data_IF_357308090035
#
_entry.id   IF_357308090035
#
_cell.length_a   1.000
_cell.length_b   1.000
_cell.length_c   1.000
_cell.angle_alpha   90.00
_cell.angle_beta   90.00
_cell.angle_gamma   90.00
#
_symmetry.space_group_name_H-M   'P 1'
#
loop_
_entity.id
_entity.type
_entity.pdbx_description
1 polymer ?
#
# COMPACT_ATOMS: atom_id res chain seq x y z
N UNK A 1 22.08 18.42 3.29
CA UNK A 1 21.79 16.97 3.85
C UNK A 1 20.14 16.65 3.57
N UNK A 2 19.83 15.18 2.84
CA UNK A 2 18.89 14.94 2.25
C UNK A 2 18.10 14.68 3.54
N UNK A 3 16.66 15.48 4.03
CA UNK A 3 15.98 14.76 5.46
C UNK A 3 15.78 13.31 4.95
N UNK A 4 15.07 12.84 6.39
CA UNK A 4 14.79 11.21 6.25
C UNK A 4 13.40 11.54 5.67
N UNK A 5 12.45 12.46 5.65
CA UNK A 5 11.28 12.71 5.11
C UNK A 5 11.29 12.69 3.45
N UNK A 6 12.18 13.65 3.17
CA UNK A 6 12.86 13.61 1.66
C UNK A 6 13.49 12.62 1.21
N UNK A 7 13.81 11.49 1.76
CA UNK A 7 14.35 10.12 1.23
C UNK A 7 12.82 9.10 1.22
N UNK A 8 11.91 9.07 2.17
CA UNK A 8 11.10 8.93 1.99
C UNK A 8 10.01 9.00 1.45
N UNK A 9 9.90 10.71 0.47
CA UNK A 9 9.08 10.79 -0.03
C UNK A 9 9.13 10.26 -1.65
N UNK A 10 10.80 10.34 -1.96
CA UNK A 10 11.40 9.66 -3.41
C UNK A 10 11.09 8.19 -3.64
N UNK A 11 10.92 7.78 -2.35
CA UNK A 11 10.89 6.20 -2.23
C UNK A 11 9.46 5.86 -2.48
N UNK A 12 8.56 6.63 -1.84
CA UNK A 12 6.73 6.80 -2.30
C UNK A 12 6.55 6.99 -3.52
N UNK A 13 7.46 7.99 -4.46
CA UNK A 13 7.11 8.49 -5.72
C UNK A 13 7.85 7.35 -6.95
N UNK A 14 8.59 6.78 -6.30
CA UNK A 14 9.43 5.65 -7.06
C UNK A 14 8.53 4.27 -7.31
N UNK A 15 8.02 4.25 -5.80
CA UNK A 15 7.19 3.00 -6.19
C UNK A 15 5.94 3.02 -6.93
N UNK A 16 5.06 4.39 -6.53
CA UNK A 16 3.92 4.89 -7.62
C UNK A 16 4.43 4.62 -8.94
N UNK A 17 5.37 5.24 -9.30
CA UNK A 17 5.74 4.69 -10.48
C UNK A 17 6.02 3.30 -11.35
N UNK A 18 7.01 2.54 -10.07
CA UNK A 18 6.47 1.50 -10.54
C UNK A 18 5.52 0.41 -10.76
N UNK A 19 4.72 0.80 -9.78
CA UNK A 19 3.28 0.41 -9.89
C UNK A 19 2.63 0.73 -11.02
N UNK A 20 2.34 1.55 -11.46
CA UNK A 20 1.59 1.96 -12.34
C UNK A 20 1.90 1.58 -13.88
N UNK A 21 3.49 1.24 -13.55
CA UNK A 21 4.49 0.77 -15.21
C UNK A 21 3.88 -0.50 -15.07
N UNK A 22 3.95 -1.27 -13.72
CA UNK A 22 3.35 -3.04 -14.11
C UNK A 22 1.83 -3.08 -14.69
N UNK A 23 0.81 -2.20 -14.04
CA UNK A 23 -0.25 -2.28 -14.22
C UNK A 23 -0.88 -1.48 -15.83
N UNK A 24 0.25 -0.59 -16.38
CA UNK A 24 -0.25 -0.46 -17.87
C UNK A 24 -0.40 -1.89 -18.68
N UNK A 25 -1.42 -1.21 -19.60
CA UNK A 25 -1.56 -2.72 -20.54
C UNK A 25 -2.21 -3.64 -19.92
N UNK A 26 -2.46 -4.11 -18.71
CA UNK A 26 -3.43 -4.64 -18.02
C UNK A 26 -4.70 -4.76 -17.73
N UNK A 27 -5.47 -4.04 -18.76
CA UNK A 27 -6.79 -3.96 -18.58
C UNK A 27 -7.69 -5.16 -18.80
N UNK A 28 -7.07 -6.03 -19.81
CA UNK A 28 -8.16 -6.97 -20.51
C UNK A 28 -7.52 -8.47 -19.43
N UNK A 29 -6.34 -8.07 -18.54
CA UNK A 29 -6.32 -9.31 -17.96
C UNK A 29 -5.96 -9.18 -16.37
N UNK A 30 -6.69 -8.11 -15.94
CA UNK A 30 -7.01 -7.96 -14.23
C UNK A 30 -7.32 -9.01 -13.44
N UNK A 31 -8.13 -9.87 -13.88
CA UNK A 31 -8.76 -11.17 -13.57
C UNK A 31 -8.03 -12.28 -13.39
N UNK A 32 -7.08 -12.30 -14.05
CA UNK A 32 -6.56 -13.87 -15.14
C UNK A 32 -5.38 -14.24 -13.49
N UNK A 33 -5.27 -15.39 -13.26
CA UNK A 33 -4.79 -16.02 -12.45
C UNK A 33 -3.72 -17.40 -13.04
N UNK A 34 -2.95 -18.08 -12.26
CA UNK A 34 -2.30 -19.09 -13.27
C UNK A 34 -3.37 -20.20 -12.10
N UNK A 35 -3.51 -20.05 -10.82
CA UNK A 35 -4.37 -21.02 -10.63
C UNK A 35 -4.74 -20.86 -9.11
N UNK A 36 -6.57 -21.38 -9.30
CA UNK A 36 -7.50 -20.68 -8.25
C UNK A 36 -6.92 -20.34 -6.19
N UNK A 37 -5.51 -20.86 -6.25
CA UNK A 37 -4.71 -20.37 -4.93
C UNK A 37 -4.03 -19.37 -5.02
N UNK A 38 -3.82 -18.68 -6.55
CA UNK A 38 -2.79 -17.49 -6.22
C UNK A 38 -4.11 -16.32 -6.86
N UNK A 39 -3.75 -15.20 -6.25
CA UNK A 39 -4.45 -13.61 -6.82
C UNK A 39 -4.04 -13.57 -7.85
N UNK A 40 -4.76 -12.39 -8.64
CA UNK A 40 -4.95 -11.61 -9.83
C UNK A 40 -4.41 -10.37 -9.14
N UNK A 41 -4.33 -9.87 -10.45
CA UNK A 41 -3.42 -8.30 -10.49
C UNK A 41 -4.27 -7.59 -9.31
N UNK A 42 -6.21 -7.82 -9.72
CA UNK A 42 -6.52 -6.70 -9.14
C UNK A 42 -6.35 -7.34 -7.50
N UNK A 43 -6.85 -8.05 -7.01
CA UNK A 43 -6.93 -8.32 -5.84
C UNK A 43 -5.62 -8.41 -5.20
N UNK A 44 -4.50 -8.34 -6.07
CA UNK A 44 -2.78 -8.08 -5.19
C UNK A 44 -2.97 -6.64 -5.48
N UNK A 45 -3.92 -5.84 -6.11
CA UNK A 45 -3.87 -3.92 -5.88
C UNK A 45 -4.52 -3.77 -4.70
N UNK A 46 -5.96 -4.68 -4.73
CA UNK A 46 -6.73 -4.02 -3.06
C UNK A 46 -6.19 -4.30 -2.24
N UNK A 47 -5.79 -5.80 -1.98
CA UNK A 47 -4.82 -5.74 -1.09
C UNK A 47 -3.86 -4.81 -0.45
N UNK A 48 -3.30 -4.26 -1.44
CA UNK A 48 -2.13 -3.26 -1.15
C UNK A 48 -2.85 -1.65 -0.64
N UNK A 49 -3.92 -1.67 -1.41
CA UNK A 49 -4.96 0.02 -1.46
C UNK A 49 -5.32 0.03 0.61
N UNK A 50 -5.81 -1.24 0.82
CA UNK A 50 -6.83 -1.14 2.13
C UNK A 50 -5.95 -2.06 2.92
N UNK A 51 -4.71 -2.34 3.18
CA UNK A 51 -4.13 -2.82 3.73
C UNK A 51 -3.08 -1.97 5.00
N UNK A 52 -3.12 -0.93 5.61
CA UNK A 52 -4.54 -1.38 6.77
C UNK A 52 -5.90 -1.42 6.41
N UNK A 53 -6.60 -0.83 6.76
CA UNK A 53 -8.14 -1.14 6.52
C UNK A 53 -8.06 0.43 5.93
N UNK A 54 -8.80 0.70 5.28
CA UNK A 54 -8.72 2.26 4.75
C UNK A 54 -7.36 2.54 3.91
N UNK A 55 -6.48 2.17 3.93
CA UNK A 55 -4.84 2.44 3.60
C UNK A 55 -4.32 2.62 4.21
N UNK A 56 -3.19 2.71 4.25
CA UNK A 56 -1.92 3.13 4.61
C UNK A 56 -2.11 4.92 4.98
N UNK A 57 -2.43 5.72 3.95
CA UNK A 57 -2.14 6.93 3.85
C UNK A 57 -3.46 7.59 4.89
N UNK A 58 -4.62 6.83 5.33
CA UNK A 58 -5.06 7.05 6.03
C UNK A 58 -4.79 7.04 7.67
N UNK A 59 -4.11 6.32 7.83
CA UNK A 59 -2.98 5.74 8.95
C UNK A 59 -2.22 6.69 9.09
N UNK A 60 -1.49 7.22 8.50
CA UNK A 60 -0.70 8.15 8.58
C UNK A 60 -0.81 9.67 8.88
N UNK A 61 -2.21 10.19 8.37
CA UNK A 61 -2.51 11.51 8.22
C UNK A 61 -3.71 11.24 9.51
N UNK A 62 -4.11 10.10 10.31
CA UNK A 62 -4.88 9.49 11.81
C UNK A 62 -3.46 9.94 12.94
N UNK A 63 -2.32 9.29 12.60
CA UNK A 63 -1.10 9.22 13.43
C UNK A 63 -1.02 11.18 13.36
N UNK A 64 -0.55 11.50 12.50
CA UNK A 64 -0.40 12.96 12.88
C UNK A 64 -1.27 13.87 13.08
N UNK A 65 -2.55 13.87 12.76
CA UNK A 65 -4.04 14.50 13.49
C UNK A 65 -3.86 14.65 14.81
N UNK A 66 -3.23 13.31 14.98
CA UNK A 66 -3.61 12.50 16.64
C UNK A 66 -4.65 11.91 16.92
N UNK A 67 -5.88 11.78 15.71
CA UNK A 67 -6.85 10.76 15.65
C UNK A 67 -7.12 9.59 15.98
N UNK A 68 -5.69 8.79 15.50
CA UNK A 68 -5.43 7.49 15.70
C UNK A 68 -4.18 7.25 16.33
N UNK A 69 -4.47 6.27 17.45
CA UNK A 69 -3.66 5.75 18.61
C UNK A 69 -3.21 4.29 18.16
N UNK A 70 -4.29 3.99 17.31
CA UNK A 70 -4.36 2.10 17.04
C UNK A 70 -5.03 1.54 15.88
N UNK A 71 -4.83 0.29 15.38
CA UNK A 71 -5.24 -0.13 14.26
C UNK A 71 -5.35 -1.31 14.17
N UNK A 72 -5.95 -2.19 13.37
CA UNK A 72 -5.96 -3.73 12.76
C UNK A 72 -5.16 -3.77 11.72
N UNK A 73 -4.50 -5.28 12.05
CA UNK A 73 -3.40 -5.39 10.60
C UNK A 73 -3.98 -6.91 10.08
N UNK A 74 -4.65 -7.03 9.08
CA UNK A 74 -5.32 -8.61 8.26
C UNK A 74 -4.05 -8.16 7.22
N UNK A 75 -3.24 -9.62 7.38
CA UNK A 75 -1.90 -9.25 6.42
C UNK A 75 -2.12 -10.74 4.63
N UNK A 76 -3.52 -11.12 4.96
CA UNK A 76 -4.07 -12.48 4.43
C UNK A 76 -5.59 -11.88 3.43
N UNK A 77 -6.03 -10.39 3.41
CA UNK A 77 -7.35 -10.12 2.66
C UNK A 77 -7.06 -9.94 1.72
N UNK A 78 -7.69 -10.05 0.49
CA UNK A 78 -7.55 -9.22 -0.87
C UNK A 78 -8.33 -8.04 -1.17
N UNK A 79 -9.26 -7.73 0.34
CA UNK A 79 -10.40 -6.37 0.18
C UNK A 79 -11.00 -6.08 -0.84
N UNK A 80 -11.55 -7.52 -1.99
CA UNK A 80 -12.62 -7.12 -2.42
C UNK A 80 -13.85 -7.02 -2.15
N UNK A 81 -14.44 -6.35 -3.01
CA UNK A 81 -16.03 -6.08 -3.11
C UNK A 81 -16.38 -6.17 -4.22
N UNK A 82 -18.26 -6.32 -4.39
CA UNK A 82 -18.84 -6.38 -5.77
C UNK A 82 -18.28 -4.69 -6.30
N UNK A 83 -18.21 -3.99 -5.81
CA UNK A 83 -17.90 -2.60 -6.89
C UNK A 83 -16.41 -2.83 -7.23
N UNK A 84 -15.36 -3.07 -6.35
CA UNK A 84 -14.19 -3.52 -6.83
C UNK A 84 -13.94 -4.25 -7.67
N UNK A 85 -14.98 -5.28 -7.77
CA UNK A 85 -14.63 -6.61 -8.98
C UNK A 85 -15.27 -5.69 -10.10
N UNK A 86 -15.99 -4.97 -10.42
CA UNK A 86 -16.77 -4.56 -11.41
C UNK A 86 -15.82 -3.21 -12.02
N UNK A 87 -14.63 -3.11 -11.11
CA UNK A 87 -14.26 -1.26 -11.75
C UNK A 87 -12.68 -1.99 -13.37
N UNK A 88 -12.36 -0.88 -13.90
CA UNK A 88 -11.89 -1.30 -15.08
C UNK A 88 -10.35 -0.65 -14.39
N UNK A 89 -10.10 -0.71 -15.63
CA UNK A 89 -8.21 -0.29 -15.18
C UNK A 89 -7.74 1.56 -14.36
N UNK A 90 -9.04 2.46 -15.01
CA UNK A 90 -8.97 3.98 -15.08
C UNK A 90 -9.14 4.18 -14.04
N UNK A 91 -10.13 3.34 -13.39
CA UNK A 91 -11.02 3.35 -11.97
C UNK A 91 -10.04 2.78 -10.61
N UNK A 92 -9.38 2.28 -11.13
CA UNK A 92 -8.47 1.44 -10.34
C UNK A 92 -7.16 2.53 -10.08
N UNK A 93 -6.36 2.52 -11.53
CA UNK A 93 -5.64 3.69 -11.36
C UNK A 93 -6.22 5.12 -10.31
N UNK A 94 -7.49 5.96 -10.55
CA UNK A 94 -7.68 6.53 -9.73
C UNK A 94 -7.59 6.51 -7.77
N UNK A 95 -7.99 5.02 -7.82
CA UNK A 95 -7.79 4.79 -6.47
C UNK A 95 -6.36 4.76 -6.27
N UNK A 96 -5.39 4.12 -6.39
CA UNK A 96 -3.99 4.32 -6.66
C UNK A 96 -3.47 5.78 -6.30
N UNK A 97 -3.75 6.34 -7.18
CA UNK A 97 -3.03 8.06 -7.28
C UNK A 97 -3.86 8.75 -5.44
N UNK A 98 -5.28 8.36 -5.34
CA UNK A 98 -5.92 8.96 -3.96
C UNK A 98 -4.72 8.82 -3.09
N UNK A 99 -4.36 7.06 -2.54
CA UNK A 99 -3.94 6.76 -1.59
C UNK A 99 -2.24 7.39 -1.81
N UNK A 100 -1.39 7.70 -3.00
CA UNK A 100 -0.19 7.93 -2.80
C UNK A 100 -0.24 9.71 -2.65
N UNK A 101 -1.47 10.30 -3.07
CA UNK A 101 -1.27 11.63 -2.65
C UNK A 101 -1.70 11.77 -1.60
N UNK A 102 -2.12 11.10 -0.75
CA UNK A 102 -3.10 11.09 0.65
C UNK A 102 -1.42 11.11 1.52
N UNK A 103 -0.58 9.64 0.80
CA UNK A 103 0.84 9.40 1.45
C UNK A 103 1.60 10.88 1.61
N UNK A 104 1.72 11.50 0.43
CA UNK A 104 2.61 12.89 -0.11
C UNK A 104 2.18 13.77 0.97
N UNK A 105 0.78 13.97 0.83
CA UNK A 105 0.29 15.11 1.84
C UNK A 105 0.52 15.02 3.16
N UNK A 106 0.45 13.60 3.66
CA UNK A 106 1.03 12.87 5.16
C UNK A 106 2.47 13.56 5.51
N UNK A 107 3.34 13.06 4.71
CA UNK A 107 5.00 13.33 4.87
C UNK A 107 5.19 15.05 4.62
N UNK A 108 4.34 15.79 3.70
CA UNK A 108 5.04 16.91 3.34
C UNK A 108 4.23 17.79 5.03
N UNK A 109 3.68 17.44 5.32
CA UNK A 109 3.27 18.18 6.72
C UNK A 109 4.34 17.77 7.98
N UNK A 110 4.98 16.10 7.71
CA UNK A 110 5.54 15.79 8.78
C UNK A 110 7.04 15.83 8.66
N UNK A 111 7.75 16.07 10.01
CA UNK A 111 9.03 16.72 10.18
C UNK A 111 9.79 15.05 10.78
N UNK A 112 11.50 15.12 10.44
CA UNK A 112 11.97 14.01 10.97
C UNK A 112 11.49 13.40 12.10
N UNK A 113 11.47 14.32 13.06
CA UNK A 113 10.84 13.93 14.42
C UNK A 113 9.62 13.52 14.78
N UNK A 114 8.94 13.56 13.81
CA UNK A 114 7.33 13.24 13.37
C UNK A 114 7.91 11.60 13.45
N UNK A 115 8.48 11.61 11.70
CA UNK A 115 8.77 10.31 12.09
C UNK A 115 9.42 9.29 12.34
N UNK A 116 10.11 9.86 13.38
CA UNK A 116 10.81 8.92 14.48
C UNK A 116 9.67 9.26 15.89
N UNK A 117 8.93 9.86 16.10
CA UNK A 117 8.82 9.86 17.93
C UNK A 117 7.26 9.79 17.41
N UNK A 118 6.44 9.59 16.65
CA UNK A 118 4.96 9.63 16.27
C UNK A 118 4.83 7.94 16.11
N UNK A 119 3.79 7.47 16.55
CA UNK A 119 3.64 5.92 16.85
C UNK A 119 1.72 5.37 17.07
N UNK A 120 1.98 4.25 16.48
CA UNK A 120 0.70 3.95 16.62
C UNK A 120 0.47 2.38 17.23
N UNK A 121 -0.19 1.93 18.03
CA UNK A 121 -0.32 0.58 18.10
C UNK A 121 -0.40 -0.32 17.50
N UNK A 122 -0.23 -1.65 16.57
CA UNK A 122 -0.47 -2.09 15.77
C UNK A 122 -1.21 -3.52 16.24
N UNK A 123 -2.70 -3.72 16.06
CA UNK A 123 -2.65 -4.97 16.52
C UNK A 123 -2.80 -6.12 15.30
N UNK A 124 -1.82 -6.93 15.10
CA UNK A 124 -1.53 -7.82 14.43
C UNK A 124 -2.47 -9.42 14.51
N UNK A 125 -3.43 -9.17 14.04
CA UNK A 125 -4.71 -9.84 13.66
C UNK A 125 -4.79 -11.59 13.46
N UNK A 126 -3.81 -11.45 12.11
CA UNK A 126 -3.41 -12.55 11.92
C UNK A 126 -2.36 -13.89 13.01
N UNK A 127 -1.37 -12.81 13.77
CA UNK A 127 -0.21 -13.46 14.46
C UNK A 127 -0.85 -13.11 15.98
N UNK A 128 -1.55 -12.75 16.20
CA UNK A 128 -2.47 -12.83 17.78
C UNK A 128 -1.36 -11.88 19.11
N UNK A 129 -0.30 -10.83 18.18
CA UNK A 129 0.06 -9.77 19.09
C UNK A 129 -0.03 -8.63 18.63
N UNK A 130 0.70 -7.56 19.55
CA UNK A 130 0.39 -6.22 19.28
C UNK A 130 1.67 -5.73 19.66
N UNK A 131 2.00 -4.65 19.11
CA UNK A 131 3.22 -3.98 18.59
C UNK A 131 3.35 -2.95 18.04
N UNK A 132 4.03 -1.56 19.17
CA UNK A 132 3.70 0.33 18.53
C UNK A 132 4.71 -0.07 17.38
N UNK A 133 4.36 0.57 16.47
CA UNK A 133 5.44 1.32 15.11
C UNK A 133 5.26 2.38 14.72
N UNK A 134 6.47 2.90 14.86
CA UNK A 134 6.55 4.61 14.53
C UNK A 134 6.31 4.63 13.01
N UNK A 135 5.82 5.98 13.04
CA UNK A 135 5.62 6.52 10.87
C UNK A 135 6.65 5.62 10.37
N UNK A 136 8.01 6.13 10.78
CA UNK A 136 9.24 5.48 10.10
C UNK A 136 9.10 4.40 9.95
N UNK A 137 8.75 2.94 11.15
CA UNK A 137 8.72 1.67 10.50
C UNK A 137 7.52 1.25 9.73
N UNK A 138 6.68 2.13 10.04
CA UNK A 138 5.50 1.90 8.78
C UNK A 138 5.67 2.15 7.35
N UNK A 139 6.45 2.96 7.36
CA UNK A 139 7.11 3.49 5.57
C UNK A 139 8.15 2.31 5.53
N UNK A 140 8.61 1.82 6.21
CA UNK A 140 9.95 0.86 5.70
C UNK A 140 9.63 -0.32 5.57
N UNK A 141 8.55 -1.28 6.76
CA UNK A 141 8.07 -2.47 6.56
C UNK A 141 6.71 -2.33 5.81
N UNK A 142 5.90 -1.72 6.72
CA UNK A 142 4.09 -1.97 6.21
C UNK A 142 3.99 -1.11 4.34
N UNK A 143 4.98 -0.10 4.26
CA UNK A 143 4.69 0.23 2.58
C UNK A 143 5.63 -0.28 2.26
N UNK A 144 7.04 0.21 2.17
CA UNK A 144 8.25 -0.21 1.38
C UNK A 144 8.23 -1.71 1.06
N UNK A 145 8.90 -2.22 2.06
CA UNK A 145 9.05 -3.52 1.73
C UNK A 145 7.76 -4.39 1.46
N UNK A 146 6.68 -4.20 1.75
CA UNK A 146 5.43 -4.85 1.68
C UNK A 146 4.94 -4.95 0.33
N UNK A 147 5.01 -3.20 -0.08
CA UNK A 147 4.41 -3.21 -1.35
C UNK A 147 5.53 -3.75 -2.27
N UNK A 148 6.62 -3.50 -2.16
CA UNK A 148 7.37 -4.20 -3.24
C UNK A 148 7.87 -5.49 -3.38
N UNK A 149 7.24 -6.67 -2.31
CA UNK A 149 6.93 -7.81 -2.82
C UNK A 149 5.44 -7.98 -3.23
N UNK A 150 4.61 -7.48 -3.06
CA UNK A 150 3.39 -7.36 -4.02
C UNK A 150 3.67 -7.01 -5.67
N UNK A 151 4.62 -5.94 -5.71
CA UNK A 151 5.00 -5.45 -7.26
C UNK A 151 5.83 -6.99 -7.78
N UNK A 152 6.19 -7.57 -7.46
CA UNK A 152 7.19 -8.62 -8.10
C UNK A 152 5.90 -9.73 -8.06
N UNK A 153 5.04 -9.68 -7.15
CA UNK A 153 3.70 -10.52 -7.57
C UNK A 153 3.07 -10.57 -8.96
N UNK A 154 2.94 -8.93 -8.84
CA UNK A 154 2.63 -8.16 -10.36
C UNK A 154 3.48 -8.98 -11.37
N UNK A 155 4.47 -8.10 -11.49
CA UNK A 155 5.34 -8.20 -12.41
C UNK A 155 5.72 -9.95 -12.83
N UNK A 156 5.46 -10.94 -11.94
CA UNK A 156 5.67 -12.32 -12.05
C UNK A 156 4.28 -12.89 -12.96
N UNK A 157 2.97 -11.94 -12.65
CA UNK A 157 2.09 -12.53 -13.07
C UNK A 157 2.03 -11.63 -14.93
N UNK A 158 2.41 -10.76 -15.26
CA UNK A 158 3.15 -10.03 -16.37
C UNK A 158 3.63 -11.27 -17.01
N UNK A 159 4.65 -11.55 -16.93
CA UNK A 159 5.98 -12.42 -17.50
C UNK A 159 4.86 -14.23 -17.80
N UNK A 160 4.17 -14.53 -17.03
CA UNK A 160 3.16 -15.10 -17.14
C UNK A 160 2.40 -15.00 -18.50
N UNK A 161 2.13 -14.08 -18.01
CA UNK A 161 1.05 -13.67 -19.81
C UNK A 161 2.02 -13.03 -21.07
N UNK A 162 3.12 -13.37 -20.84
CA UNK A 162 4.06 -12.83 -21.96
C UNK A 162 4.00 -11.48 -22.46
N UNK A 163 3.78 -10.72 -21.01
CA UNK A 163 3.82 -8.99 -21.44
C UNK A 163 5.38 -8.82 -20.83
#
# INVERSE_FOLDING_TARGET
MTSQRDVRLEEIRAIRVELLELVDGMDYCLDWKPDDASWCAREVIYHLLDTPPGGIHSVLQGIMSGELDEFDLWSDRDNMTPERQGYDLESIVQDIDGLFQGMERALEAATDGDLSGRSAMVHQRNRGWDEPRTMENLLEGLFARHWREHLGQISELRDSLGM
#
